data_IF_265419177043
#
_entry.id   IF_265419177043
#
_cell.length_a   1.000
_cell.length_b   1.000
_cell.length_c   1.000
_cell.angle_alpha   90.00
_cell.angle_beta   90.00
_cell.angle_gamma   90.00
#
_symmetry.space_group_name_H-M   'P 1'
#
loop_
_entity.id
_entity.type
_entity.pdbx_description
1 polymer ?
#
# COMPACT_ATOMS: atom_id res chain seq x y z
N UNK A 1 8.00 12.14 35.42
CA UNK A 1 8.05 13.92 34.92
C UNK A 1 7.96 14.14 36.60
N UNK A 2 7.01 13.80 37.86
CA UNK A 2 7.88 14.39 38.84
C UNK A 2 8.90 14.47 39.28
N UNK A 3 10.05 13.65 38.99
CA UNK A 3 11.54 13.77 38.87
C UNK A 3 12.17 14.78 38.76
N UNK A 4 11.42 14.92 37.08
CA UNK A 4 11.80 16.57 36.05
C UNK A 4 11.91 17.68 37.02
N UNK A 5 10.21 17.99 37.26
CA UNK A 5 9.83 18.78 37.91
C UNK A 5 10.20 18.89 39.46
N UNK A 6 10.63 18.04 40.30
CA UNK A 6 11.16 18.17 41.54
C UNK A 6 12.65 18.88 41.31
N UNK A 7 13.19 18.89 40.63
CA UNK A 7 14.53 19.39 40.17
C UNK A 7 14.86 20.52 39.85
N UNK A 8 13.36 21.43 39.61
CA UNK A 8 13.32 23.27 38.97
C UNK A 8 13.98 23.41 40.72
N UNK A 9 14.56 24.35 40.63
CA UNK A 9 15.28 24.92 41.94
C UNK A 9 13.73 26.24 42.02
N UNK A 10 13.22 26.26 41.11
CA UNK A 10 11.56 27.39 42.09
C UNK A 10 10.69 26.75 42.37
N UNK A 11 10.43 27.31 44.03
CA UNK A 11 9.11 27.20 44.31
C UNK A 11 7.95 27.18 43.46
N UNK A 12 7.61 26.74 42.78
CA UNK A 12 6.09 26.81 41.98
C UNK A 12 4.78 26.50 42.73
N UNK A 13 3.71 27.11 42.21
CA UNK A 13 2.43 27.29 42.75
C UNK A 13 1.77 25.59 42.61
N UNK A 14 0.67 25.15 42.92
CA UNK A 14 0.34 23.91 43.07
C UNK A 14 -0.57 23.75 41.85
N UNK A 15 -1.58 25.17 41.48
CA UNK A 15 -2.00 25.47 40.06
C UNK A 15 -0.62 25.15 38.66
N UNK A 16 0.35 25.80 38.83
CA UNK A 16 1.87 25.72 38.02
C UNK A 16 2.16 24.42 37.44
N UNK A 17 2.95 23.46 38.96
CA UNK A 17 2.83 21.88 38.77
C UNK A 17 1.70 21.49 37.76
N UNK A 18 0.56 21.59 38.53
CA UNK A 18 -0.82 20.38 37.49
C UNK A 18 -0.77 20.96 36.02
N UNK A 19 -0.82 22.46 36.24
CA UNK A 19 -0.48 22.90 34.55
C UNK A 19 0.59 22.16 33.80
N UNK A 20 2.10 21.84 34.10
CA UNK A 20 3.05 21.74 33.44
C UNK A 20 3.30 20.16 33.65
N UNK A 21 2.08 19.70 34.47
CA UNK A 21 2.38 18.03 34.13
C UNK A 21 1.29 17.54 33.55
N UNK A 22 0.12 18.25 33.33
CA UNK A 22 -0.65 18.41 31.76
C UNK A 22 0.18 18.42 30.32
N UNK A 23 0.90 19.75 30.30
CA UNK A 23 1.32 19.80 28.89
C UNK A 23 2.90 18.79 28.77
N UNK A 24 3.04 18.05 29.79
CA UNK A 24 3.88 17.06 29.41
C UNK A 24 3.10 15.64 29.26
N UNK A 25 2.21 15.58 29.64
CA UNK A 25 1.39 14.49 29.62
C UNK A 25 0.56 14.73 28.06
N UNK A 26 0.28 15.71 27.83
CA UNK A 26 0.27 15.70 26.37
C UNK A 26 1.16 15.94 25.66
N UNK A 27 2.49 16.36 25.60
CA UNK A 27 3.72 15.75 24.88
C UNK A 27 3.99 14.48 24.82
N UNK A 28 3.91 13.58 26.13
CA UNK A 28 4.23 12.12 26.02
C UNK A 28 2.98 11.50 24.88
N UNK A 29 1.87 11.80 24.95
CA UNK A 29 0.74 11.38 24.36
C UNK A 29 1.00 11.62 22.56
N UNK A 30 1.28 12.86 22.54
CA UNK A 30 1.67 13.56 21.19
C UNK A 30 2.91 12.30 20.86
N UNK A 31 3.77 12.01 21.53
CA UNK A 31 4.87 11.82 20.72
C UNK A 31 4.89 10.15 20.74
N UNK A 32 4.02 9.65 21.97
CA UNK A 32 3.87 7.92 21.85
C UNK A 32 2.85 7.60 20.36
N UNK A 33 1.78 9.15 20.48
CA UNK A 33 1.22 8.83 18.87
C UNK A 33 2.03 9.28 17.67
N UNK A 34 2.86 9.62 17.92
CA UNK A 34 3.79 10.27 16.68
C UNK A 34 4.99 8.75 16.05
N UNK A 35 5.27 8.14 17.36
CA UNK A 35 6.19 7.12 17.00
C UNK A 35 6.32 6.20 18.33
N UNK A 36 5.90 4.83 17.89
CA UNK A 36 5.84 3.84 19.37
C UNK A 36 7.16 2.97 18.75
N UNK A 37 7.82 2.68 20.01
CA UNK A 37 9.01 2.09 19.64
C UNK A 37 8.91 0.65 20.39
N UNK A 38 9.11 -0.72 19.50
CA UNK A 38 8.78 -1.82 20.30
C UNK A 38 10.11 -2.48 20.61
N UNK A 39 10.52 -3.19 21.77
CA UNK A 39 11.96 -4.32 21.83
C UNK A 39 11.73 -5.00 20.43
N UNK A 40 13.43 -5.11 19.88
CA UNK A 40 13.71 -5.40 18.52
C UNK A 40 13.75 -7.10 19.33
N UNK A 41 14.25 -7.54 20.59
CA UNK A 41 14.41 -8.56 21.25
C UNK A 41 13.10 -9.44 20.87
N UNK A 42 12.15 -8.72 21.66
CA UNK A 42 10.64 -9.22 21.22
C UNK A 42 10.18 -9.25 20.01
N UNK A 43 10.42 -8.67 19.26
CA UNK A 43 9.74 -9.11 17.71
C UNK A 43 10.76 -9.66 17.07
N UNK A 44 12.06 -9.93 17.39
CA UNK A 44 12.82 -10.89 16.89
C UNK A 44 12.25 -12.45 17.29
N UNK A 45 11.79 -11.89 18.30
CA UNK A 45 11.70 -13.77 18.93
C UNK A 45 9.83 -14.43 18.41
N UNK A 46 8.90 -13.24 18.72
CA UNK A 46 7.34 -13.54 18.42
C UNK A 46 7.27 -13.18 16.66
N UNK A 47 7.75 -12.40 16.31
CA UNK A 47 7.58 -12.31 14.50
C UNK A 47 8.61 -11.45 13.77
N UNK A 48 9.60 -12.49 13.88
CA UNK A 48 11.02 -12.60 13.42
C UNK A 48 11.01 -12.17 11.56
N UNK A 49 10.14 -12.75 10.91
CA UNK A 49 9.55 -13.15 9.56
C UNK A 49 9.30 -11.40 9.23
N UNK A 50 8.47 -10.97 10.00
CA UNK A 50 8.32 -9.38 9.57
C UNK A 50 9.37 -8.46 9.78
N UNK A 51 10.31 -8.43 10.74
CA UNK A 51 11.51 -7.95 11.18
C UNK A 51 12.86 -8.11 9.48
N UNK A 52 12.48 -8.89 9.13
CA UNK A 52 13.36 -9.62 8.37
C UNK A 52 12.67 -8.95 7.02
N UNK A 53 11.43 -8.93 7.01
CA UNK A 53 10.92 -8.38 5.96
C UNK A 53 10.81 -7.14 5.70
N UNK A 54 10.86 -6.15 6.80
CA UNK A 54 11.10 -5.00 6.98
C UNK A 54 12.59 -4.42 6.94
N UNK A 55 13.33 -5.41 7.62
CA UNK A 55 15.40 -5.18 6.89
C UNK A 55 15.40 -5.39 5.24
N UNK A 56 14.30 -6.42 4.83
CA UNK A 56 14.79 -6.32 3.10
C UNK A 56 14.26 -5.28 2.47
N UNK A 57 13.13 -4.54 2.92
CA UNK A 57 12.41 -3.80 2.43
C UNK A 57 13.21 -2.28 2.80
N UNK A 58 13.93 -1.79 3.87
CA UNK A 58 14.85 -0.57 3.94
C UNK A 58 15.87 -0.95 2.71
N UNK A 59 16.34 -2.10 2.39
CA UNK A 59 17.78 -2.43 1.39
C UNK A 59 17.19 -2.34 0.21
N UNK A 60 15.96 -2.75 -0.23
CA UNK A 60 15.29 -2.35 -1.87
C UNK A 60 15.34 -0.60 -1.55
N UNK A 61 14.98 -0.07 -0.72
CA UNK A 61 14.50 1.20 -0.62
C UNK A 61 16.03 1.94 -1.10
N UNK A 62 17.15 1.75 -0.03
CA UNK A 62 18.02 2.02 -0.73
C UNK A 62 18.63 1.86 -1.88
N UNK A 63 18.33 1.19 -2.57
CA UNK A 63 18.53 0.70 -3.72
C UNK A 63 17.59 1.61 -4.92
N UNK A 64 16.74 1.53 -4.82
CA UNK A 64 15.65 2.97 -5.42
C UNK A 64 16.21 3.98 -5.38
N UNK A 65 16.53 4.14 -3.86
CA UNK A 65 17.08 5.95 -3.74
C UNK A 65 18.28 6.14 -4.34
N UNK A 66 19.08 5.03 -4.44
CA UNK A 66 20.79 4.96 -5.02
C UNK A 66 20.60 5.18 -6.22
N UNK A 67 20.04 4.69 -7.26
CA UNK A 67 19.11 4.36 -8.51
C UNK A 67 18.50 6.02 -8.98
N UNK A 68 18.02 6.70 -8.08
CA UNK A 68 17.51 8.38 -8.23
C UNK A 68 18.70 9.04 -8.31
N UNK A 69 19.30 9.04 -7.21
CA UNK A 69 20.66 9.90 -7.32
C UNK A 69 21.75 9.55 -8.25
N UNK A 70 21.78 8.82 -9.19
CA UNK A 70 22.62 8.11 -9.73
C UNK A 70 22.07 8.62 -10.98
N UNK A 71 20.61 8.93 -11.28
CA UNK A 71 20.26 9.09 -12.58
C UNK A 71 20.35 10.94 -12.38
N UNK A 72 19.54 11.07 -11.41
CA UNK A 72 19.31 12.84 -11.03
C UNK A 72 18.39 13.29 -11.42
N UNK A 73 17.98 14.69 -11.90
CA UNK A 73 17.07 15.38 -12.15
C UNK A 73 15.69 14.62 -11.85
N UNK A 74 14.80 14.68 -12.85
CA UNK A 74 13.50 14.20 -12.87
C UNK A 74 13.28 12.88 -12.02
N UNK A 75 14.73 11.85 -12.10
CA UNK A 75 14.20 10.41 -11.09
C UNK A 75 14.01 10.98 -9.98
N UNK A 76 15.06 12.08 -9.31
CA UNK A 76 14.98 12.30 -8.02
C UNK A 76 13.57 12.93 -7.45
N UNK A 77 13.17 13.65 -8.18
CA UNK A 77 11.44 14.13 -7.69
C UNK A 77 10.44 13.19 -8.07
N UNK A 78 10.87 12.36 -8.77
CA UNK A 78 9.86 11.02 -9.37
C UNK A 78 9.86 9.91 -7.20
N UNK A 79 11.06 10.29 -7.42
CA UNK A 79 11.33 8.68 -5.94
C UNK A 79 10.55 9.85 -5.19
N UNK A 80 10.75 11.02 -4.83
CA UNK A 80 10.52 11.53 -4.20
C UNK A 80 8.81 11.57 -3.63
N UNK A 81 8.24 11.71 -4.50
CA UNK A 81 6.89 11.94 -5.20
C UNK A 81 6.07 10.57 -4.54
N UNK A 82 6.87 9.50 -4.77
CA UNK A 82 6.36 8.07 -4.49
C UNK A 82 6.85 7.61 -2.81
N UNK A 83 7.32 8.34 -2.36
CA UNK A 83 7.37 8.34 -1.39
C UNK A 83 6.44 8.93 -0.02
N UNK A 84 6.41 10.27 -1.31
CA UNK A 84 5.25 10.93 0.06
C UNK A 84 3.61 10.33 -0.65
N UNK A 85 3.58 9.90 -2.12
CA UNK A 85 2.71 8.98 -2.16
C UNK A 85 1.98 7.47 -1.18
N UNK A 86 2.75 7.38 -0.64
CA UNK A 86 2.52 6.17 0.36
C UNK A 86 2.53 6.77 1.61
N UNK A 87 3.03 7.79 2.20
CA UNK A 87 2.51 8.67 3.36
C UNK A 87 1.32 9.07 3.29
N UNK A 88 0.88 9.62 1.85
CA UNK A 88 -0.47 10.48 1.70
C UNK A 88 -1.99 8.79 1.80
N UNK A 89 -1.44 8.01 0.67
CA UNK A 89 -2.12 6.76 1.18
C UNK A 89 -2.31 6.15 2.17
N UNK A 90 -1.39 5.80 3.33
CA UNK A 90 -1.62 5.24 4.80
C UNK A 90 -2.05 6.32 5.75
N UNK A 91 -1.72 7.61 5.42
CA UNK A 91 -2.71 8.14 6.85
C UNK A 91 -4.03 8.46 5.94
N UNK A 92 -4.75 8.89 4.58
CA UNK A 92 -5.86 8.93 4.72
C UNK A 92 -6.62 7.66 4.90
N UNK A 93 -6.12 6.31 4.31
CA UNK A 93 -7.07 5.03 4.90
C UNK A 93 -7.12 5.10 5.99
N UNK A 94 -6.16 5.54 7.15
CA UNK A 94 -6.23 5.39 8.37
C UNK A 94 -7.35 6.40 9.07
N UNK A 95 -7.51 7.74 8.48
CA UNK A 95 -7.57 8.95 9.54
C UNK A 95 -8.69 10.36 8.12
N UNK A 96 -8.46 9.44 7.03
CA UNK A 96 -9.33 10.26 6.06
C UNK A 96 -10.54 9.75 5.59
N UNK A 97 -10.43 8.57 5.35
CA UNK A 97 -11.32 7.69 4.88
C UNK A 97 -12.07 6.09 5.81
N UNK A 98 -13.01 6.68 6.54
CA UNK A 98 -13.44 5.26 7.60
C UNK A 98 -14.04 4.77 6.69
N UNK A 99 -14.33 4.23 5.52
CA UNK A 99 -14.35 3.21 4.57
C UNK A 99 -13.61 2.00 4.39
N UNK A 100 -12.00 3.51 4.56
CA UNK A 100 -10.97 2.37 4.39
C UNK A 100 -9.97 2.00 4.83
N UNK A 101 -10.42 2.06 6.58
CA UNK A 101 -9.71 1.48 7.79
C UNK A 101 -9.96 0.95 7.83
N UNK A 102 -9.85 -0.68 6.83
CA UNK A 102 -10.04 -2.06 7.68
C UNK A 102 -8.96 -3.02 7.24
N UNK A 103 -7.16 -2.56 7.78
CA UNK A 103 -6.69 -3.33 8.13
C UNK A 103 -5.93 -2.65 9.29
N UNK A 104 -5.10 -3.64 9.96
CA UNK A 104 -4.09 -3.63 11.58
C UNK A 104 -3.31 -4.07 10.85
N UNK A 105 -1.74 -3.22 11.13
CA UNK A 105 -0.57 -3.98 10.94
C UNK A 105 -0.41 -4.41 12.37
N UNK A 106 0.94 -5.19 11.50
CA UNK A 106 1.97 -5.69 13.04
C UNK A 106 2.96 -4.91 12.97
N UNK A 107 3.02 -4.84 15.16
CA UNK A 107 4.58 -3.74 15.30
C UNK A 107 5.76 -4.35 14.68
N UNK A 108 6.24 -3.09 14.15
CA UNK A 108 7.44 -3.28 14.19
C UNK A 108 8.47 -2.40 14.99
N UNK A 109 10.23 -2.34 14.93
CA UNK A 109 10.89 -1.29 15.47
C UNK A 109 10.12 -0.06 16.00
N UNK A 110 9.55 0.53 14.79
CA UNK A 110 9.23 1.93 14.76
C UNK A 110 7.39 1.79 14.34
N UNK A 111 6.78 1.80 15.23
CA UNK A 111 5.05 2.53 14.59
C UNK A 111 5.03 3.80 14.90
N UNK A 112 4.42 4.56 13.20
CA UNK A 112 3.86 5.26 13.49
C UNK A 112 1.94 5.68 14.04
N UNK A 113 1.68 7.06 14.34
CA UNK A 113 0.31 7.30 14.34
C UNK A 113 -0.46 6.25 15.22
N UNK A 114 -0.37 6.17 16.27
CA UNK A 114 -0.88 5.78 17.64
C UNK A 114 -0.83 3.96 16.79
N UNK A 115 0.61 3.96 16.50
CA UNK A 115 0.84 2.70 16.64
C UNK A 115 0.16 1.54 14.93
N UNK A 116 -0.44 2.64 14.17
CA UNK A 116 -1.13 2.04 13.30
C UNK A 116 -0.30 1.29 12.09
N UNK A 117 0.64 2.73 11.53
CA UNK A 117 1.55 1.50 10.05
C UNK A 117 3.10 2.01 10.68
N UNK A 118 3.62 0.63 10.24
CA UNK A 118 5.05 0.20 10.51
C UNK A 118 5.96 1.71 9.59
N UNK A 119 7.29 2.00 10.24
CA UNK A 119 7.81 2.60 9.25
C UNK A 119 8.40 2.06 8.06
N UNK A 120 8.09 0.69 7.65
CA UNK A 120 8.88 0.16 6.76
C UNK A 120 7.90 0.02 5.64
N UNK A 121 6.27 0.12 5.58
CA UNK A 121 5.03 0.23 4.52
C UNK A 121 5.05 2.07 4.83
N UNK A 122 5.47 2.91 5.58
CA UNK A 122 5.44 4.01 5.52
C UNK A 122 6.67 4.98 4.59
N UNK A 123 7.83 4.00 4.69
CA UNK A 123 8.55 4.69 4.34
C UNK A 123 9.56 4.08 2.95
N UNK A 124 9.33 2.58 2.75
CA UNK A 124 9.61 1.84 2.30
C UNK A 124 9.11 1.20 1.04
N UNK A 125 8.00 0.65 1.20
CA UNK A 125 6.93 -0.42 0.24
C UNK A 125 7.11 1.06 -1.06
N UNK A 126 5.91 1.60 -0.47
CA UNK A 126 5.89 2.69 -2.27
C UNK A 126 7.12 2.88 -3.09
N UNK A 127 8.04 3.27 -2.44
CA UNK A 127 8.93 3.62 -3.42
C UNK A 127 10.18 2.45 -3.85
N UNK A 128 9.84 1.17 -3.41
CA UNK A 128 10.05 -0.05 -3.85
C UNK A 128 9.22 -0.74 -5.24
N UNK A 129 7.97 -0.76 -4.83
CA UNK A 129 6.93 -0.93 -5.79
C UNK A 129 6.45 0.22 -6.71
N UNK A 130 6.33 1.61 -6.80
CA UNK A 130 5.53 2.79 -7.66
C UNK A 130 6.81 2.72 -8.25
N UNK A 131 8.01 3.46 -7.65
CA UNK A 131 9.38 4.02 -8.55
C UNK A 131 9.69 2.83 -9.45
N UNK A 132 9.96 1.72 -9.05
CA UNK A 132 10.50 0.55 -10.03
C UNK A 132 9.95 0.47 -11.05
N UNK A 133 8.33 0.32 -10.90
CA UNK A 133 7.52 0.27 -12.37
C UNK A 133 7.61 1.54 -12.70
N UNK A 134 7.37 2.20 -12.31
CA UNK A 134 7.92 3.53 -13.26
C UNK A 134 9.13 3.71 -14.42
N UNK A 135 9.76 3.70 -13.69
CA UNK A 135 11.15 3.53 -14.02
C UNK A 135 11.31 2.63 -15.50
N UNK A 136 10.95 1.24 -14.91
CA UNK A 136 10.60 -0.17 -16.12
C UNK A 136 9.73 0.19 -17.38
N UNK A 137 8.57 1.23 -16.58
CA UNK A 137 7.29 1.00 -17.96
C UNK A 137 7.50 1.87 -18.72
N UNK A 138 8.17 2.98 -18.04
CA UNK A 138 9.04 4.37 -18.89
C UNK A 138 9.65 3.99 -20.25
N UNK A 139 10.21 2.81 -19.74
CA UNK A 139 11.55 2.48 -21.08
C UNK A 139 10.57 2.01 -22.59
N UNK A 140 9.17 1.77 -22.40
CA UNK A 140 8.67 0.75 -23.29
C UNK A 140 8.14 2.19 -24.36
N UNK A 141 8.13 3.50 -23.91
CA UNK A 141 7.67 4.45 -24.65
C UNK A 141 6.06 4.51 -25.15
N UNK A 142 5.60 3.97 -24.32
CA UNK A 142 3.83 3.79 -24.36
C UNK A 142 3.47 5.05 -24.58
N UNK A 143 2.30 5.21 -25.57
CA UNK A 143 1.34 6.26 -24.76
C UNK A 143 0.61 6.81 -23.19
N UNK A 144 0.80 7.48 -22.93
CA UNK A 144 0.01 8.42 -21.57
C UNK A 144 -1.11 6.87 -20.66
N UNK A 145 -2.30 7.10 -21.24
CA UNK A 145 -3.22 6.09 -20.74
C UNK A 145 -2.05 5.01 -20.32
N UNK A 146 -2.04 4.41 -21.75
CA UNK A 146 -1.72 2.71 -21.41
C UNK A 146 0.16 2.48 -20.41
N UNK A 147 0.74 3.68 -20.28
CA UNK A 147 1.75 4.09 -19.06
C UNK A 147 0.93 3.91 -18.33
N UNK A 148 0.13 4.60 -17.45
CA UNK A 148 -0.53 4.81 -16.28
C UNK A 148 -0.62 3.51 -16.13
N UNK A 149 -1.83 2.87 -16.39
CA UNK A 149 -2.31 1.47 -16.54
C UNK A 149 -1.18 0.30 -16.44
N UNK A 150 -0.39 0.49 -17.27
CA UNK A 150 1.09 -0.66 -16.95
C UNK A 150 1.49 -0.25 -16.10
N UNK A 151 2.11 1.15 -15.25
CA UNK A 151 2.65 1.21 -14.14
C UNK A 151 1.90 0.75 -13.13
N UNK A 152 0.89 0.83 -13.09
CA UNK A 152 -0.25 0.74 -12.10
C UNK A 152 -0.49 -1.35 -12.09
N UNK A 153 -0.62 -2.15 -12.91
CA UNK A 153 -0.15 -3.33 -13.18
C UNK A 153 0.74 -3.90 -12.90
N UNK A 154 2.23 -3.32 -13.12
CA UNK A 154 3.76 -3.77 -13.10
C UNK A 154 3.65 -3.49 -11.09
N UNK A 155 3.16 -2.54 -10.36
CA UNK A 155 3.22 -2.37 -9.02
C UNK A 155 2.49 -2.95 -8.18
N UNK A 156 0.87 -3.50 -8.97
CA UNK A 156 0.37 -4.63 -8.50
C UNK A 156 0.62 -5.44 -8.20
N UNK A 157 1.09 -6.40 -9.18
CA UNK A 157 1.39 -7.59 -9.49
C UNK A 157 2.53 -7.31 -8.93
N UNK A 158 3.37 -6.87 -8.72
CA UNK A 158 5.15 -6.71 -7.57
C UNK A 158 4.44 -6.67 -6.67
N UNK A 159 3.50 -6.45 -5.93
CA UNK A 159 2.97 -6.14 -4.11
C UNK A 159 1.93 -7.54 -4.03
N UNK A 160 1.43 -8.56 -4.85
CA UNK A 160 1.14 -9.53 -4.34
C UNK A 160 1.31 -10.50 -3.66
N UNK A 161 2.68 -11.13 -4.13
CA UNK A 161 3.34 -11.65 -3.21
C UNK A 161 3.84 -11.31 -1.56
N UNK A 162 3.76 -9.94 -1.65
CA UNK A 162 3.51 -9.35 0.00
C UNK A 162 2.39 -9.29 0.78
N UNK A 163 1.61 -9.39 -0.27
CA UNK A 163 0.08 -9.23 0.50
C UNK A 163 -0.03 -11.00 0.80
N UNK A 164 0.11 -11.24 0.05
CA UNK A 164 -0.65 -12.90 0.52
C UNK A 164 0.30 -13.32 1.52
N UNK A 165 1.71 -13.32 1.72
CA UNK A 165 2.64 -13.51 2.98
C UNK A 165 2.40 -12.73 4.38
N UNK A 166 1.99 -11.70 4.15
CA UNK A 166 1.71 -10.38 4.92
C UNK A 166 0.10 -10.89 6.04
N UNK A 167 -0.78 -11.25 4.61
CA UNK A 167 -1.83 -11.56 5.36
C UNK A 167 -1.38 -13.11 6.61
N UNK A 168 -1.15 -13.94 5.49
CA UNK A 168 -1.00 -15.40 6.66
C UNK A 168 0.41 -15.45 7.26
N UNK A 169 1.67 -14.40 7.76
CA UNK A 169 2.27 -14.39 8.78
C UNK A 169 2.18 -13.13 9.50
N UNK A 170 0.48 -12.99 9.68
CA UNK A 170 -0.05 -11.54 10.48
C UNK A 170 0.85 -10.53 10.27
N UNK A 171 1.77 -9.88 9.14
CA UNK A 171 2.61 -8.97 9.46
C UNK A 171 0.85 -7.18 9.48
N UNK A 172 0.05 -7.87 8.79
CA UNK A 172 -1.34 -7.16 8.85
C UNK A 172 -2.16 -8.03 8.67
N UNK A 173 -3.50 -7.33 9.74
CA UNK A 173 -4.55 -8.23 10.03
C UNK A 173 -5.74 -7.23 8.81
N UNK A 174 -6.82 -8.25 8.28
CA UNK A 174 -8.36 -7.83 7.70
C UNK A 174 -8.88 -7.36 8.45
N UNK A 175 -9.86 -6.55 8.37
CA UNK A 175 -11.29 -6.50 9.02
C UNK A 175 -12.19 -7.51 8.64
N UNK A 176 -13.04 -8.46 10.04
CA UNK A 176 -13.95 -9.51 9.94
C UNK A 176 -15.08 -9.67 8.95
N UNK A 177 -15.64 -8.33 8.79
CA UNK A 177 -16.66 -8.17 7.90
C UNK A 177 -16.88 -7.30 7.04
N UNK A 178 -15.57 -6.90 6.30
CA UNK A 178 -16.05 -5.34 5.77
C UNK A 178 -16.16 -5.49 4.23
N UNK A 179 -17.03 -4.87 3.70
CA UNK A 179 -17.14 -5.07 2.15
C UNK A 179 -16.34 -5.49 1.26
N UNK A 180 -14.88 -4.80 1.36
CA UNK A 180 -14.15 -4.81 0.79
C UNK A 180 -13.13 -5.65 0.69
N UNK A 181 -13.32 -6.83 1.81
CA UNK A 181 -12.67 -7.93 2.22
C UNK A 181 -13.69 -8.87 2.09
N UNK A 182 -14.62 -8.94 1.83
CA UNK A 182 -15.53 -9.81 1.44
C UNK A 182 -14.63 -11.22 0.56
N UNK A 183 -14.36 -10.42 -0.69
CA UNK A 183 -13.81 -11.34 -1.73
C UNK A 183 -12.12 -11.61 -1.52
N UNK A 184 -11.59 -12.46 -1.64
CA UNK A 184 -10.40 -12.89 -1.20
C UNK A 184 -9.44 -13.70 -1.98
N UNK A 185 -8.29 -13.94 -2.55
CA UNK A 185 -7.77 -14.38 -3.01
C UNK A 185 -6.57 -14.86 -2.91
N UNK A 186 -6.34 -16.03 -2.22
CA UNK A 186 -5.07 -16.74 -1.23
C UNK A 186 -5.23 -15.73 0.23
N UNK A 187 -6.31 -15.50 0.83
CA UNK A 187 -6.49 -15.06 1.75
C UNK A 187 -6.47 -13.11 1.72
N UNK A 188 -6.28 -12.41 0.62
CA UNK A 188 -5.69 -11.48 -0.01
C UNK A 188 -6.86 -10.76 -0.67
N UNK A 189 -7.92 -9.81 0.22
CA UNK A 189 -8.88 -8.93 -0.46
C UNK A 189 -8.53 -8.39 -2.06
N UNK A 190 -9.54 -9.28 -2.73
CA UNK A 190 -9.05 -8.60 -3.83
C UNK A 190 -9.40 -6.72 -4.50
N UNK A 191 -9.90 -6.22 -3.34
CA UNK A 191 -10.71 -4.77 -3.51
C UNK A 191 -9.34 -4.02 -3.17
N UNK A 192 -8.60 -4.23 -2.34
CA UNK A 192 -7.09 -3.92 -2.05
C UNK A 192 -6.45 -4.08 -2.47
N UNK A 193 -6.46 -4.61 -3.66
CA UNK A 193 -5.31 -4.93 -5.23
C UNK A 193 -5.90 -3.69 -6.24
N UNK A 194 -7.30 -3.93 -6.08
CA UNK A 194 -8.18 -3.14 -7.22
C UNK A 194 -7.54 -1.74 -6.48
N UNK A 195 -8.03 -1.44 -5.11
CA UNK A 195 -7.55 0.24 -4.92
C UNK A 195 -6.09 0.33 -5.09
N UNK A 196 -5.47 -0.19 -5.10
CA UNK A 196 -3.63 0.34 -4.88
C UNK A 196 -3.79 0.15 -6.58
N UNK A 197 -4.13 -0.50 -7.28
CA UNK A 197 -4.33 -0.31 -9.19
C UNK A 197 -4.39 1.18 -9.42
N UNK A 198 -5.94 1.36 -8.77
CA UNK A 198 -6.06 2.60 -8.97
C UNK A 198 -5.45 3.71 -8.86
N UNK A 199 -5.05 4.01 -7.22
CA UNK A 199 -4.04 4.63 -6.61
C UNK A 199 -3.11 5.09 -7.24
N UNK A 200 -2.19 4.37 -8.09
CA UNK A 200 -1.21 4.58 -8.93
C UNK A 200 -1.12 4.71 -10.22
N UNK A 201 -2.41 4.29 -11.02
CA UNK A 201 -2.93 4.65 -12.19
C UNK A 201 -2.99 6.38 -12.07
N UNK A 202 -4.16 6.37 -10.85
CA UNK A 202 -4.35 8.14 -10.69
C UNK A 202 -2.85 8.67 -10.32
N UNK A 203 -2.22 8.48 -9.55
CA UNK A 203 -0.70 9.15 -9.96
C UNK A 203 -0.24 9.17 -10.68
N UNK A 204 -0.03 8.46 -11.71
CA UNK A 204 0.94 8.19 -12.93
C UNK A 204 -0.25 9.38 -13.86
N UNK A 205 -1.62 9.07 -14.08
CA UNK A 205 -2.49 10.23 -15.02
C UNK A 205 -2.07 11.68 -14.18
N UNK A 206 -2.25 12.01 -13.18
CA UNK A 206 -1.69 13.33 -12.55
C UNK A 206 -0.61 14.07 -12.80
N UNK A 207 0.91 12.93 -12.66
CA UNK A 207 1.46 13.66 -13.14
C UNK A 207 1.81 13.94 -14.78
N UNK A 208 1.33 13.15 -14.85
CA UNK A 208 1.24 13.79 -16.52
C UNK A 208 0.64 14.58 -17.30
N UNK A 209 -0.78 14.70 -16.59
CA UNK A 209 -1.71 16.10 -16.20
C UNK A 209 -0.71 17.43 -15.67
N UNK A 210 -0.07 17.14 -14.60
CA UNK A 210 0.35 18.30 -14.19
C UNK A 210 1.49 18.87 -14.78
N UNK A 211 2.26 17.64 -15.40
CA UNK A 211 3.43 18.06 -16.64
C UNK A 211 3.00 18.77 -17.63
N UNK A 212 2.04 18.16 -18.26
CA UNK A 212 1.61 18.68 -19.48
C UNK A 212 1.62 20.23 -19.56
N UNK A 213 0.49 20.73 -17.90
CA UNK A 213 0.10 21.38 -17.77
C UNK A 213 1.19 22.74 -17.73
N UNK A 214 2.06 22.92 -17.00
CA UNK A 214 2.57 23.20 -15.84
C UNK A 214 4.28 23.67 -16.52
N UNK A 215 4.53 22.65 -16.97
CA UNK A 215 6.30 22.17 -18.20
C UNK A 215 5.97 21.94 -19.63
N UNK A 216 7.71 22.47 -19.80
CA UNK A 216 7.68 22.46 -21.24
C UNK A 216 7.94 21.07 -21.63
N UNK A 217 7.88 20.00 -22.60
CA UNK A 217 8.18 18.82 -22.88
C UNK A 217 9.93 18.86 -23.14
N UNK A 218 10.95 19.70 -23.01
CA UNK A 218 12.21 18.96 -22.35
C UNK A 218 12.09 19.56 -20.69
N UNK A 219 13.42 19.02 -20.32
CA UNK A 219 13.69 19.68 -19.02
C UNK A 219 14.56 20.69 -18.84
N UNK A 220 14.03 21.44 -18.16
CA UNK A 220 14.44 22.44 -18.12
C UNK A 220 14.86 22.20 -16.07
N UNK A 221 15.89 22.30 -15.83
CA UNK A 221 16.66 22.56 -14.48
C UNK A 221 16.12 23.52 -14.11
N UNK A 222 15.98 25.09 -14.24
CA UNK A 222 15.46 26.76 -13.67
C UNK A 222 14.24 26.28 -13.22
N UNK A 223 13.49 25.19 -14.23
CA UNK A 223 12.07 25.00 -13.31
C UNK A 223 11.90 23.91 -12.37
N UNK A 224 12.97 23.56 -11.74
CA UNK A 224 12.55 22.42 -10.80
C UNK A 224 11.58 22.55 -9.72
N UNK A 225 11.77 23.68 -9.26
CA UNK A 225 10.30 23.78 -8.17
C UNK A 225 9.11 23.42 -8.97
N UNK A 226 8.79 23.66 -10.44
CA UNK A 226 7.20 23.44 -10.94
C UNK A 226 7.23 21.55 -11.07
N UNK A 227 8.52 20.84 -11.81
CA UNK A 227 8.88 20.11 -11.15
C UNK A 227 8.35 19.34 -9.92
N UNK A 228 8.65 19.81 -9.24
CA UNK A 228 8.42 19.10 -7.62
C UNK A 228 7.11 19.31 -7.36
N UNK A 229 6.33 20.35 -7.71
CA UNK A 229 5.27 20.52 -7.47
C UNK A 229 4.40 19.59 -8.56
N UNK A 230 4.22 19.61 -9.17
CA UNK A 230 4.11 18.65 -10.04
C UNK A 230 3.99 17.19 -9.64
N UNK A 231 5.06 16.63 -8.90
CA UNK A 231 5.12 15.53 -8.84
C UNK A 231 4.88 14.92 -7.29
N UNK A 232 4.58 16.58 -6.90
CA UNK A 232 3.80 16.41 -5.33
C UNK A 232 2.60 16.41 -5.24
N UNK A 233 1.70 17.40 -6.30
CA UNK A 233 0.31 17.30 -6.73
C UNK A 233 -0.26 15.78 -6.73
N UNK A 234 0.60 15.48 -8.00
CA UNK A 234 0.97 13.56 -8.45
C UNK A 234 0.29 12.94 -7.06
N UNK A 235 1.23 12.87 -6.20
CA UNK A 235 1.81 12.49 -4.85
C UNK A 235 0.45 12.76 -3.87
N UNK A 236 -0.30 13.40 -3.99
CA UNK A 236 -1.13 13.84 -3.10
C UNK A 236 -2.55 13.53 -3.80
N UNK A 237 -3.14 13.57 -4.63
CA UNK A 237 -4.15 13.59 -5.51
C UNK A 237 -4.32 12.09 -5.92
N UNK A 238 -3.27 11.26 -6.25
CA UNK A 238 -3.18 10.24 -6.71
C UNK A 238 -3.57 8.82 -5.77
N UNK A 239 -3.37 8.89 -4.61
CA UNK A 239 -4.21 7.86 -3.72
C UNK A 239 -5.28 8.43 -3.11
N UNK A 240 -5.66 10.04 -2.90
CA UNK A 240 -6.87 10.28 -2.68
C UNK A 240 -8.28 10.32 -4.09
N UNK A 241 -7.53 10.56 -5.00
CA UNK A 241 -8.96 10.21 -6.16
C UNK A 241 -8.89 9.06 -6.73
N UNK A 242 -7.63 8.37 -6.52
CA UNK A 242 -7.94 6.57 -6.77
C UNK A 242 -8.74 5.71 -5.76
N UNK A 243 -8.85 6.49 -4.58
CA UNK A 243 -9.65 5.62 -3.30
C UNK A 243 -11.12 6.00 -3.71
N UNK A 244 -11.51 7.84 -3.79
CA UNK A 244 -12.92 7.95 -4.22
C UNK A 244 -13.29 6.97 -5.31
N UNK A 245 -12.37 6.76 -6.76
CA UNK A 245 -13.15 6.81 -7.71
C UNK A 245 -13.13 5.04 -7.39
N UNK A 246 -12.31 4.68 -6.71
CA UNK A 246 -12.35 2.75 -6.83
C UNK A 246 -14.06 2.89 -5.72
N UNK A 247 -13.82 3.27 -4.65
CA UNK A 247 -15.21 3.18 -3.95
C UNK A 247 -16.23 3.75 -4.90
N UNK A 248 -16.51 4.67 -5.33
CA UNK A 248 -17.63 4.90 -6.55
C UNK A 248 -17.82 3.97 -7.64
N UNK A 249 -16.85 3.62 -7.98
CA UNK A 249 -16.84 1.93 -8.92
C UNK A 249 -17.49 0.71 -8.36
N UNK A 250 -16.92 0.78 -7.03
CA UNK A 250 -17.29 0.02 -6.20
C UNK A 250 -18.76 -0.37 -5.78
N UNK A 251 -19.18 0.96 -5.32
CA UNK A 251 -20.85 1.36 -5.36
C UNK A 251 -21.34 1.14 -6.24
N UNK A 252 -20.66 1.71 -7.77
CA UNK A 252 -21.67 0.79 -8.67
C UNK A 252 -21.82 -0.19 -9.16
N UNK A 253 -20.60 -1.07 -8.98
CA UNK A 253 -21.06 -2.64 -9.25
C UNK A 253 -21.82 -3.26 -8.18
N UNK A 254 -21.54 -2.38 -7.04
CA UNK A 254 -22.82 -3.66 -6.26
C UNK A 254 -23.84 -3.38 -6.10
N UNK A 255 -24.28 -2.23 -7.05
CA UNK A 255 -25.85 -2.01 -7.01
C UNK A 255 -26.29 -2.54 -8.44
N UNK A 256 -25.28 -2.43 -9.70
CA UNK A 256 -25.62 -3.27 -10.71
C UNK A 256 -25.56 -5.10 -10.79
N UNK A 257 -24.51 -5.26 -9.88
CA UNK A 257 -24.51 -6.82 -10.04
C UNK A 257 -24.39 -7.34 -8.46
N UNK A 258 -25.13 -6.77 -7.52
CA UNK A 258 -25.32 -7.39 -6.12
C UNK A 258 -23.71 -7.19 -5.62
N UNK A 259 -22.38 -7.25 -6.21
CA UNK A 259 -21.56 -7.56 -6.26
C UNK A 259 -20.32 -6.75 -6.43
N UNK A 260 -19.80 -5.93 -5.46
CA UNK A 260 -18.91 -4.72 -5.58
C UNK A 260 -17.56 -5.11 -6.42
N UNK A 261 -16.78 -5.97 -5.60
CA UNK A 261 -15.46 -6.18 -5.77
C UNK A 261 -15.77 -6.89 -7.34
N UNK A 262 -16.41 -7.74 -7.78
CA UNK A 262 -16.38 -8.70 -8.57
C UNK A 262 -16.53 -7.85 -10.26
N UNK A 263 -17.73 -6.77 -9.78
CA UNK A 263 -17.57 -5.29 -11.02
C UNK A 263 -16.96 -4.41 -11.34
N UNK A 264 -16.28 -4.05 -9.81
CA UNK A 264 -14.71 -3.33 -10.04
C UNK A 264 -13.45 -3.72 -10.76
N UNK A 265 -13.68 -5.15 -10.59
CA UNK A 265 -12.29 -6.05 -11.10
C UNK A 265 -12.54 -6.13 -12.18
N UNK A 266 -13.76 -6.56 -12.89
CA UNK A 266 -14.25 -7.09 -13.95
C UNK A 266 -14.13 -5.29 -15.25
N UNK A 267 -14.18 -4.37 -14.36
CA UNK A 267 -14.23 -2.94 -15.21
C UNK A 267 -12.91 -2.62 -15.32
N UNK A 268 -11.97 -3.01 -14.06
CA UNK A 268 -10.81 -2.83 -14.46
C UNK A 268 -10.10 -3.79 -14.92
N UNK A 269 -10.16 -4.75 -15.19
CA UNK A 269 -9.66 -5.68 -16.05
C UNK A 269 -9.87 -5.12 -17.30
N UNK A 270 -11.09 -5.02 -17.91
CA UNK A 270 -11.81 -4.71 -19.43
C UNK A 270 -10.90 -3.12 -20.24
N UNK A 271 -10.70 -2.20 -18.95
CA UNK A 271 -9.94 -0.91 -18.97
C UNK A 271 -8.43 -1.46 -19.04
N UNK A 272 -8.09 -2.06 -18.42
CA UNK A 272 -6.38 -2.43 -18.46
C UNK A 272 -6.11 -2.96 -19.74
N UNK A 273 -7.17 -4.50 -20.28
CA UNK A 273 -6.73 -4.40 -21.67
C UNK A 273 -7.07 -4.08 -22.78
N UNK A 274 -7.80 -3.01 -22.86
CA UNK A 274 -8.30 -2.03 -24.12
C UNK A 274 -7.23 -1.19 -23.97
N UNK A 275 -6.74 -0.19 -22.76
CA UNK A 275 -5.96 0.58 -22.91
C UNK A 275 -4.26 0.25 -23.26
N UNK A 276 -3.66 -1.43 -22.85
CA UNK A 276 -2.63 -1.91 -22.90
C UNK A 276 -2.53 -2.54 -24.66
N UNK A 277 -3.64 -2.77 -25.11
CA UNK A 277 -4.17 -3.44 -26.59
C UNK A 277 -3.85 -1.90 -27.26
N UNK A 278 -4.18 -0.89 -26.50
CA UNK A 278 -4.17 0.67 -27.72
C UNK A 278 -2.81 0.98 -27.28
N UNK A 279 -2.29 0.49 -26.22
CA UNK A 279 -0.73 1.05 -25.84
C UNK A 279 -0.20 0.46 -27.02
N UNK A 280 0.01 -0.92 -27.03
CA UNK A 280 1.08 -1.93 -27.80
C UNK A 280 0.84 -1.33 -29.31
N UNK A 281 -0.32 -0.75 -29.72
CA UNK A 281 -0.75 -0.17 -31.41
C UNK A 281 -0.19 1.44 -31.37
N UNK A 282 -0.10 1.63 -30.14
CA UNK A 282 0.70 3.31 -30.75
C UNK A 282 1.83 3.55 -29.60
N UNK A 283 2.78 2.64 -29.71
CA UNK A 283 3.94 2.77 -29.11
C UNK A 283 5.25 3.46 -30.33
N UNK A 284 5.80 4.18 -29.57
CA UNK A 284 6.71 5.01 -30.04
C UNK A 284 7.82 4.08 -30.36
N UNK A 285 8.53 4.01 -31.63
CA UNK A 285 9.57 3.15 -31.80
C UNK A 285 10.69 3.97 -31.14
N UNK A 286 11.49 2.55 -30.02
CA UNK A 286 12.24 2.58 -29.05
C UNK A 286 13.53 2.56 -29.54
N UNK A 287 13.96 4.10 -29.62
CA UNK A 287 15.67 3.66 -29.11
C UNK A 287 16.12 3.23 -28.04
N UNK A 288 17.25 2.74 -27.97
CA UNK A 288 18.01 1.56 -26.85
C UNK A 288 18.08 3.09 -25.45
N UNK A 289 17.59 2.47 -24.76
CA UNK A 289 17.87 3.64 -23.13
C UNK A 289 19.06 3.23 -22.61
N UNK A 290 19.85 4.41 -22.50
CA UNK A 290 21.46 3.53 -21.53
C UNK A 290 21.03 4.16 -20.31
N UNK A 291 19.87 4.19 -19.47
CA UNK A 291 19.86 3.96 -18.39
C UNK A 291 20.01 2.38 -17.95
N UNK A 292 20.80 2.39 -17.02
CA UNK A 292 21.15 1.44 -16.47
C UNK A 292 19.84 1.45 -15.64
N UNK A 293 19.31 0.30 -15.32
CA UNK A 293 19.09 0.08 -13.67
C UNK A 293 19.37 -1.49 -12.85
N UNK A 294 19.90 -1.63 -12.77
CA UNK A 294 20.67 -2.73 -12.46
C UNK A 294 20.27 -2.81 -10.67
N UNK A 295 20.12 -1.09 -10.01
CA UNK A 295 19.66 -1.32 -8.53
C UNK A 295 17.75 -1.78 -8.37
N UNK A 296 17.39 -1.42 -9.49
CA UNK A 296 16.34 -1.98 -9.62
C UNK A 296 15.60 -3.30 -9.39
N UNK A 297 16.52 -4.34 -10.70
CA UNK A 297 16.85 -5.71 -10.78
C UNK A 297 17.28 -5.75 -9.46
N UNK A 298 17.62 -5.79 -8.98
CA UNK A 298 18.62 -5.91 -7.93
C UNK A 298 17.91 -6.06 -6.33
N UNK A 299 17.13 -4.90 -6.35
CA UNK A 299 16.25 -5.05 -5.16
C UNK A 299 14.98 -5.91 -5.44
N UNK A 300 14.40 -5.89 -6.49
CA UNK A 300 13.50 -6.78 -6.96
C UNK A 300 13.90 -8.53 -6.66
N UNK A 301 15.24 -8.75 -7.23
CA UNK A 301 15.70 -9.97 -6.87
C UNK A 301 15.85 -10.19 -5.69
N UNK A 302 16.31 -9.27 -4.83
CA UNK A 302 16.19 -9.42 -3.61
C UNK A 302 15.32 -9.53 -2.73
N UNK A 303 13.94 -8.73 -3.31
CA UNK A 303 12.90 -8.75 -2.61
C UNK A 303 12.32 -10.21 -3.15
N UNK A 304 12.55 -10.83 -4.66
CA UNK A 304 11.92 -12.31 -4.16
C UNK A 304 13.12 -13.29 -3.89
N UNK A 305 13.95 -13.20 -3.95
CA UNK A 305 14.85 -14.18 -2.96
C UNK A 305 14.43 -14.03 -1.65
N UNK A 306 14.29 -13.21 -0.49
CA UNK A 306 13.92 -12.76 0.72
C UNK A 306 12.07 -13.51 0.79
N UNK A 307 11.34 -12.78 0.00
CA UNK A 307 9.94 -13.35 0.19
C UNK A 307 9.87 -15.23 -0.40
N UNK A 308 10.38 -15.54 -1.28
CA UNK A 308 10.29 -17.28 -1.33
C UNK A 308 11.11 -17.60 -0.23
N UNK A 309 12.62 -17.15 0.61
CA UNK A 309 12.73 -17.73 1.56
C UNK A 309 11.82 -17.81 3.18
N UNK A 310 11.49 -17.02 3.27
CA UNK A 310 10.47 -16.69 4.23
C UNK A 310 9.02 -17.78 3.88
N UNK A 311 8.66 -17.67 2.55
CA UNK A 311 7.51 -18.47 2.47
C UNK A 311 8.12 -20.08 2.23
N UNK A 312 9.29 -20.32 2.22
CA UNK A 312 9.70 -22.08 2.68
C UNK A 312 10.22 -22.16 4.23
N UNK A 313 10.88 -21.28 4.65
CA UNK A 313 11.20 -21.62 6.38
C UNK A 313 10.18 -21.19 7.40
N UNK A 314 9.14 -19.97 7.16
CA UNK A 314 8.28 -20.33 8.19
C UNK A 314 6.99 -20.86 8.22
N UNK A 315 6.93 -21.07 9.69
CA UNK A 315 5.38 -21.62 9.86
C UNK A 315 4.56 -20.71 10.37
N UNK A 316 3.12 -20.51 9.76
CA UNK A 316 2.02 -19.17 10.41
C UNK A 316 1.72 -19.49 11.57
N UNK A 317 1.81 -21.15 12.04
CA UNK A 317 1.72 -21.34 13.19
C UNK A 317 2.25 -21.23 14.67
N UNK A 318 3.75 -21.05 14.06
CA UNK A 318 4.56 -20.03 15.40
C UNK A 318 4.52 -19.22 15.23
N UNK A 319 3.69 -18.10 14.38
CA UNK A 319 4.18 -16.57 14.34
C UNK A 319 2.81 -16.29 15.33
N UNK A 320 3.38 -15.38 16.07
CA UNK A 320 2.52 -14.45 17.39
C UNK A 320 2.79 -12.93 17.13
N UNK A 321 1.52 -12.55 17.30
CA UNK A 321 1.63 -10.89 16.79
C UNK A 321 0.67 -10.85 17.93
N UNK A 322 1.63 -9.45 18.82
CA UNK A 322 0.59 -8.97 19.55
C UNK A 322 0.66 -7.41 18.89
N UNK A 323 -0.44 -6.78 19.32
CA UNK A 323 -0.54 -5.18 19.04
C UNK A 323 -2.20 -5.24 18.74
N UNK A 324 -2.39 -3.77 17.97
CA UNK A 324 -3.37 -3.31 18.03
C UNK A 324 -3.96 -4.51 16.64
N UNK A 325 -5.39 -4.70 17.16
CA UNK A 325 -5.99 -5.07 16.14
C UNK A 325 -7.55 -4.92 16.18
N UNK A 326 -8.48 -5.26 15.17
CA UNK A 326 -9.71 -4.98 15.04
C UNK A 326 -10.20 -4.92 16.58
N UNK A 327 -10.81 -4.15 16.94
CA UNK A 327 -11.82 -4.67 18.61
C UNK A 327 -12.18 -5.44 19.17
N UNK A 328 -12.19 -5.67 20.41
CA UNK A 328 -12.65 -7.25 20.50
C UNK A 328 -13.90 -6.57 21.72
N UNK A 329 -15.33 -6.63 21.69
CA UNK A 329 -16.11 -6.71 22.45
C UNK A 329 -17.22 -7.43 21.66
N UNK A 330 -18.92 -6.50 22.23
CA UNK A 330 -19.64 -7.40 21.90
C UNK A 330 -19.88 -7.26 20.60
N UNK A 331 -20.29 -8.50 20.58
CA UNK A 331 -20.69 -9.43 18.89
C UNK A 331 -21.95 -9.14 17.89
N UNK A 332 -22.07 -9.73 17.07
CA UNK A 332 -23.07 -8.82 16.39
C UNK A 332 -23.38 -7.35 16.43
N UNK A 333 -22.43 -6.22 16.90
CA UNK A 333 -22.87 -4.74 16.91
C UNK A 333 -22.03 -4.36 15.88
N UNK A 334 -23.10 -4.17 15.27
CA UNK A 334 -22.93 -3.59 13.49
C UNK A 334 -22.98 -1.96 13.40
N UNK A 335 -21.80 -1.49 12.79
CA UNK A 335 -22.13 -0.14 12.05
C UNK A 335 -22.19 0.19 10.80
N UNK A 336 -22.82 1.38 10.24
CA UNK A 336 -23.04 1.97 9.22
C UNK A 336 -22.08 2.85 8.63
N UNK A 337 -21.13 2.67 7.70
CA UNK A 337 -20.88 3.86 7.38
C UNK A 337 -20.99 4.51 5.94
N UNK A 338 -21.10 6.23 5.94
CA UNK A 338 -21.67 6.55 4.46
C UNK A 338 -20.64 6.45 3.13
N UNK A 339 -21.16 6.07 2.43
CA UNK A 339 -19.99 5.85 1.03
C UNK A 339 -19.89 7.37 0.72
N UNK A 340 -18.02 7.28 0.25
CA UNK A 340 -17.65 8.81 -0.31
C UNK A 340 -18.18 9.03 -1.66
N UNK A 341 -19.01 9.20 -1.99
CA UNK A 341 -19.83 9.29 -3.16
C UNK A 341 -18.89 10.95 -3.42
N UNK A 342 -18.74 10.98 -4.79
CA UNK A 342 -18.04 12.30 -5.28
C UNK A 342 -19.21 13.09 -5.98
N UNK A 343 -19.38 13.89 -5.31
CA UNK A 343 -20.18 15.20 -5.48
C UNK A 343 -21.53 14.42 -6.40
N UNK A 344 -22.05 13.45 -5.99
CA UNK A 344 -22.82 13.20 -7.21
C UNK A 344 -24.51 13.84 -6.11
N UNK A 345 -24.03 14.17 -4.75
CA UNK A 345 -24.65 14.84 -4.29
C UNK A 345 -25.48 16.48 -5.29
N UNK A 346 -24.87 16.90 -6.15
CA UNK A 346 -24.63 18.18 -6.41
C UNK A 346 -25.49 17.85 -7.62
N UNK A 347 -24.90 17.12 -8.62
CA UNK A 347 -25.47 16.57 -10.45
C UNK A 347 -26.32 16.01 -9.68
N UNK A 348 -27.03 15.16 -9.04
CA UNK A 348 -28.31 14.36 -9.62
C UNK A 348 -29.12 15.11 -8.48
N UNK A 349 -29.23 15.81 -7.26
CA UNK A 349 -29.94 16.42 -6.50
C UNK A 349 -30.92 17.02 -7.08
N UNK A 350 -30.77 17.76 -8.44
CA UNK A 350 -31.27 18.53 -9.48
C UNK A 350 -32.31 17.79 -10.17
N UNK A 351 -31.47 16.80 -11.08
CA UNK A 351 -32.09 16.27 -12.45
C UNK A 351 -32.88 14.84 -11.71
N UNK A 352 -32.36 13.68 -10.88
CA UNK A 352 -32.70 12.79 -10.53
C UNK A 352 -32.79 12.54 -8.71
N UNK A 353 -33.76 12.88 -8.19
CA UNK A 353 -33.99 12.84 -6.71
C UNK A 353 -33.66 11.55 -6.42
N UNK A 354 -34.68 10.45 -7.10
CA UNK A 354 -34.78 8.78 -7.09
C UNK A 354 -33.35 8.29 -6.78
N UNK A 355 -32.73 8.57 -7.95
CA UNK A 355 -30.92 7.93 -7.87
C UNK A 355 -30.25 8.64 -6.60
N UNK A 356 -30.23 9.84 -6.59
CA UNK A 356 -29.87 10.85 -5.37
C UNK A 356 -30.46 10.19 -3.95
N UNK A 357 -31.73 9.80 -3.59
CA UNK A 357 -31.75 9.64 -2.61
C UNK A 357 -31.66 7.56 -2.17
N UNK A 358 -31.69 6.97 -3.18
CA UNK A 358 -31.16 5.47 -3.51
C UNK A 358 -29.53 5.67 -3.17
N UNK A 359 -28.75 6.19 -3.72
CA UNK A 359 -27.78 6.55 -3.50
C UNK A 359 -26.78 6.93 -2.30
N UNK A 360 -27.59 8.07 -1.50
CA UNK A 360 -27.71 8.48 -0.22
C UNK A 360 -27.54 7.36 0.71
N UNK A 361 -28.44 6.65 0.93
CA UNK A 361 -28.71 5.48 1.48
C UNK A 361 -27.82 4.19 1.59
N UNK A 362 -26.88 3.78 -0.04
CA UNK A 362 -25.71 3.31 0.19
C UNK A 362 -24.81 3.14 1.04
N UNK A 363 -24.81 2.98 2.22
CA UNK A 363 -24.26 2.94 3.61
C UNK A 363 -23.29 1.03 3.80
N UNK A 364 -21.99 1.07 4.04
CA UNK A 364 -21.80 0.11 4.29
C UNK A 364 -21.74 -0.49 5.56
N UNK A 365 -22.35 -1.24 5.75
CA UNK A 365 -22.66 -2.08 7.29
C UNK A 365 -21.54 -3.38 7.29
N UNK A 366 -21.01 -3.18 8.22
CA UNK A 366 -19.87 -4.11 8.98
C UNK A 366 -19.79 -4.21 10.20
N UNK A 367 -19.28 -5.17 10.87
CA UNK A 367 -19.06 -5.32 12.35
C UNK A 367 -18.03 -4.66 13.01
N UNK A 368 -18.60 -3.53 14.06
CA UNK A 368 -17.65 -3.36 15.10
C UNK A 368 -16.21 -4.04 15.61
N UNK A 369 -17.17 -5.09 16.41
CA UNK A 369 -16.27 -5.70 17.09
C UNK A 369 -15.90 -7.27 16.36
N UNK A 370 -14.57 -7.55 16.72
CA UNK A 370 -14.36 -8.76 16.10
C UNK A 370 -15.12 -9.89 17.40
N UNK A 371 -14.94 -11.22 16.58
CA UNK A 371 -16.12 -11.99 17.21
C UNK A 371 -15.05 -13.27 17.67
N UNK A 372 -14.77 -13.32 19.00
CA UNK A 372 -13.53 -14.77 19.22
C UNK A 372 -14.53 -16.33 18.92
N UNK A 373 -15.38 -16.35 18.99
CA UNK A 373 -16.11 -17.78 18.94
C UNK A 373 -16.15 -17.74 17.28
N UNK A 374 -16.17 -16.84 16.11
CA UNK A 374 -16.17 -16.75 15.04
C UNK A 374 -14.76 -17.88 14.21
N UNK A 375 -13.72 -18.31 14.81
CA UNK A 375 -12.33 -18.14 14.78
C UNK A 375 -12.10 -18.38 13.60
N UNK A 376 -12.68 -20.03 13.16
CA UNK A 376 -12.66 -20.29 12.06
C UNK A 376 -12.65 -19.70 10.60
N UNK A 377 -13.09 -18.94 11.02
CA UNK A 377 -13.45 -17.76 9.38
C UNK A 377 -12.09 -16.86 9.45
N UNK A 378 -11.28 -16.68 10.24
CA UNK A 378 -10.19 -16.01 10.07
C UNK A 378 -8.79 -16.67 9.42
N UNK A 379 -7.72 -15.82 9.77
CA UNK A 379 -6.59 -16.57 9.23
C UNK A 379 -5.52 -16.53 10.32
N UNK A 380 -6.16 -15.86 11.86
CA UNK A 380 -5.55 -16.56 12.55
C UNK A 380 -6.40 -16.90 14.01
N UNK A 381 -5.70 -17.54 14.88
CA UNK A 381 -6.68 -17.98 15.95
C UNK A 381 -6.11 -16.93 17.50
N UNK A 382 -6.13 -18.19 18.43
CA UNK A 382 -6.00 -17.81 19.90
C UNK A 382 -5.18 -18.63 20.53
N UNK A 383 -4.95 -19.91 20.20
CA UNK A 383 -4.29 -21.28 19.99
C UNK A 383 -2.95 -21.05 21.13
N UNK A 384 -1.88 -20.10 20.89
CA UNK A 384 -0.88 -19.79 21.61
C UNK A 384 -1.25 -18.72 22.91
N UNK A 385 -2.70 -18.29 23.14
CA UNK A 385 -2.89 -17.83 24.02
C UNK A 385 -4.50 -18.03 25.01
N UNK A 386 -4.97 -17.31 26.17
CA UNK A 386 -5.93 -17.31 26.32
C UNK A 386 -7.16 -16.48 25.54
N UNK A 387 -8.28 -17.26 24.60
CA UNK A 387 -9.51 -16.02 24.23
C UNK A 387 -9.84 -14.74 25.03
N UNK A 388 -9.92 -13.53 24.78
CA UNK A 388 -9.74 -12.33 25.39
C UNK A 388 -11.66 -12.62 25.88
N UNK A 389 -12.04 -11.97 26.76
CA UNK A 389 -13.07 -11.60 27.10
C UNK A 389 -14.06 -10.60 26.27
N UNK A 390 -15.48 -10.75 25.82
CA UNK A 390 -16.20 -10.20 25.04
C UNK A 390 -16.67 -9.17 25.93
N UNK A 391 -16.36 -8.76 27.49
CA UNK A 391 -17.19 -7.63 27.72
C UNK A 391 -16.62 -6.69 28.29
N UNK A 392 -15.29 -6.21 27.43
CA UNK A 392 -14.96 -4.99 27.62
C UNK A 392 -14.12 -4.55 26.61
N UNK A 393 -14.67 -3.40 25.76
CA UNK A 393 -13.89 -3.40 24.36
C UNK A 393 -12.41 -3.38 24.59
N UNK A 394 -11.43 -4.32 23.84
CA UNK A 394 -9.90 -4.59 23.94
C UNK A 394 -9.38 -4.29 22.99
N UNK A 395 -9.00 -3.11 22.07
CA UNK A 395 -7.95 -3.23 20.76
C UNK A 395 -6.36 -3.57 21.19
N UNK A 396 -5.86 -4.07 21.70
CA UNK A 396 -4.97 -4.74 21.97
C UNK A 396 -4.60 -5.85 23.00
N UNK A 397 -4.31 -6.73 21.70
CA UNK A 397 -4.59 -8.43 22.28
C UNK A 397 -3.41 -8.94 21.22
N UNK A 398 -2.90 -10.30 21.85
CA UNK A 398 -2.47 -11.55 21.36
C UNK A 398 -3.25 -12.28 20.19
N UNK A 399 -3.05 -12.43 18.85
CA UNK A 399 -3.11 -13.37 18.18
C UNK A 399 -2.25 -14.65 17.81
N UNK A 400 -2.27 -15.96 17.27
CA UNK A 400 -1.61 -16.65 16.94
C UNK A 400 -2.21 -17.44 15.18
N UNK A 401 -1.11 -17.22 14.31
CA UNK A 401 -1.43 -17.88 12.93
C UNK A 401 -1.69 -19.35 12.94
N UNK A 402 -2.68 -19.44 11.27
CA UNK A 402 -3.03 -20.40 11.28
C UNK A 402 -1.79 -21.01 10.08
N UNK A 403 -1.63 -22.78 10.48
CA UNK A 403 -1.05 -23.33 9.46
C UNK A 403 -1.58 -23.08 8.22
N UNK A 404 -0.79 -23.22 7.05
CA UNK A 404 -0.89 -23.52 5.92
C UNK A 404 -1.87 -24.71 5.14
N UNK A 405 -3.15 -24.49 4.42
CA UNK A 405 -3.91 -26.05 4.36
C UNK A 405 -3.30 -26.44 3.10
N UNK A 406 -2.57 -25.53 2.17
CA UNK A 406 -2.02 -25.87 0.50
C UNK A 406 -0.54 -25.07 0.44
N UNK A 407 0.28 -25.76 1.53
CA UNK A 407 1.26 -25.00 1.85
C UNK A 407 2.47 -24.50 -0.02
N UNK A 408 2.47 -26.00 -0.37
CA UNK A 408 2.52 -26.56 -1.66
C UNK A 408 2.14 -25.49 -2.93
N UNK A 409 0.87 -25.53 -2.87
CA UNK A 409 0.18 -24.80 -4.11
C UNK A 409 0.58 -23.36 -4.05
N UNK A 410 0.62 -22.97 -2.58
CA UNK A 410 1.23 -21.28 -2.51
C UNK A 410 2.59 -21.26 -2.75
N UNK A 411 3.40 -21.80 -2.58
CA UNK A 411 5.28 -21.81 -2.98
C UNK A 411 4.95 -21.78 -4.65
N UNK A 412 3.99 -22.56 -5.16
CA UNK A 412 4.01 -22.92 -6.46
C UNK A 412 3.53 -21.33 -7.10
N UNK A 413 2.39 -20.91 -6.67
CA UNK A 413 1.80 -19.83 -6.89
C UNK A 413 2.80 -18.40 -6.44
N UNK A 414 3.01 -18.37 -5.75
CA UNK A 414 4.39 -17.56 -5.92
C UNK A 414 5.30 -17.01 -6.61
N UNK A 415 6.40 -18.44 -6.44
CA UNK A 415 7.50 -18.52 -7.40
C UNK A 415 6.72 -18.32 -9.55
N UNK A 416 5.39 -18.90 -9.51
CA UNK A 416 4.84 -18.06 -10.83
C UNK A 416 5.09 -17.15 -11.21
N UNK A 417 4.33 -15.95 -10.14
CA UNK A 417 4.16 -14.72 -10.34
C UNK A 417 5.79 -14.04 -10.29
N UNK A 418 6.21 -14.26 -9.10
CA UNK A 418 7.70 -13.83 -8.62
C UNK A 418 8.13 -14.08 -10.58
N UNK A 419 8.29 -15.32 -11.05
CA UNK A 419 8.85 -15.39 -12.34
C UNK A 419 8.56 -14.71 -13.24
N UNK A 420 7.14 -14.40 -13.56
CA UNK A 420 6.68 -13.90 -14.85
C UNK A 420 6.76 -12.18 -14.46
N UNK A 421 6.82 -11.92 -13.21
CA UNK A 421 7.00 -10.43 -13.43
C UNK A 421 8.80 -10.61 -13.42
N UNK A 422 9.64 -11.03 -13.00
CA UNK A 422 11.27 -11.29 -13.02
C UNK A 422 11.30 -11.05 -14.93
N UNK A 423 10.73 -11.94 -15.22
CA UNK A 423 10.97 -12.55 -17.16
C UNK A 423 10.47 -11.02 -17.73
N UNK A 424 8.88 -10.51 -17.26
CA UNK A 424 8.97 -9.18 -18.04
C UNK A 424 10.02 -8.08 -17.45
N UNK A 425 10.16 -7.72 -16.07
CA UNK A 425 11.00 -6.71 -15.62
C UNK A 425 12.49 -6.89 -16.45
N UNK A 426 13.26 -8.13 -16.70
CA UNK A 426 14.67 -8.25 -17.31
C UNK A 426 14.47 -7.97 -18.23
N UNK A 427 13.33 -8.52 -19.25
CA UNK A 427 13.49 -8.51 -20.86
C UNK A 427 12.90 -6.74 -21.19
N UNK A 428 12.30 -5.85 -20.10
CA UNK A 428 12.77 -4.59 -20.30
C UNK A 428 13.81 -4.01 -20.11
N UNK A 429 14.38 -4.12 -19.04
CA UNK A 429 15.38 -3.55 -18.52
C UNK A 429 16.80 -4.11 -19.70
N UNK A 430 16.59 -5.21 -20.08
CA UNK A 430 18.05 -5.71 -20.79
C UNK A 430 18.06 -4.83 -22.10
N UNK A 431 18.66 -4.10 -22.82
CA UNK A 431 19.03 -3.38 -23.98
C UNK A 431 19.27 -4.80 -25.18
N UNK A 432 18.42 -5.48 -25.55
CA UNK A 432 18.03 -6.74 -26.31
C UNK A 432 19.14 -5.84 -27.93
N UNK A 433 19.31 -4.45 -27.81
CA UNK A 433 19.51 -3.96 -28.84
C UNK A 433 20.96 -3.55 -29.12
N UNK A 434 21.84 -4.20 -28.33
CA UNK A 434 22.97 -4.45 -28.44
C UNK A 434 23.94 -5.78 -29.39
N UNK A 435 22.97 -6.53 -29.84
CA UNK A 435 22.80 -7.33 -30.69
C UNK A 435 22.78 -7.28 -32.22
N UNK A 436 21.73 -6.31 -31.92
CA UNK A 436 21.07 -6.09 -33.51
C UNK A 436 22.18 -5.02 -34.28
N UNK A 437 22.39 -3.90 -33.47
CA UNK A 437 23.72 -3.18 -34.23
C UNK A 437 24.61 -4.07 -34.56
N UNK A 438 25.26 -5.42 -33.82
CA UNK A 438 26.17 -6.07 -34.30
C UNK A 438 25.92 -7.12 -35.37
N UNK A 439 25.19 -7.95 -35.55
CA UNK A 439 24.36 -8.67 -36.69
C UNK A 439 23.98 -7.48 -38.05
N UNK A 440 23.76 -6.24 -37.71
CA UNK A 440 23.96 -5.44 -39.07
C UNK A 440 25.21 -5.07 -39.48
N UNK A 441 26.24 -4.55 -38.54
CA UNK A 441 27.50 -4.27 -38.97
C UNK A 441 28.30 -5.60 -39.68
N UNK A 442 28.12 -6.97 -39.02
CA UNK A 442 28.51 -8.02 -39.73
C UNK A 442 28.19 -8.33 -40.96
N UNK A 443 27.11 -7.77 -41.42
CA UNK A 443 26.71 -8.00 -43.24
C UNK A 443 27.32 -6.78 -43.73
N UNK A 444 27.79 -5.83 -43.15
CA UNK A 444 28.24 -4.80 -44.10
C UNK A 444 29.88 -4.69 -44.39
N UNK A 445 30.74 -5.88 -43.93
CA UNK A 445 32.05 -6.22 -44.23
C UNK A 445 32.01 -7.46 -45.35
#
# INVERSE_FOLDING_TARGET
MDYVIDQIPVGMSVETRKGLKKIAYQLVTIADWACGAHDYRQLLSDHWSLAFCAATFLLCFSLTLIHAFRHGGRYIYLWQSTFLFGIIREISNVYLFPNANFCWHGQTLLTFFGRRIPAYVLFCLYPTFVYSSLVIVKRLKLHSPAECFLVAVCSTVARIPYEILGTKLLWFTWHSDHPFVKQKFYSVPLSVVVLHFWSVACFVAFLHLSQRLLLPPLYNWKLFAREIACCWLAAVCGPLVGYLLFENAFVLSHWLLSNGTIGVLAMTHLVCVSLLIFGYFTRQPAKASDVSCVELNIAWVIQCLCLLSIAFAVRPEEIISTGLHQPIGRCGTRIATPAMLLSVKSFFKYTYAHIYLMLSRQGFEMERFLCPRLVESYEFDFHCTRAPSEHKPIEWYTICGKAFEKHAELLLVLLWVMTIVTAAQVNWCWPFNKGAKKLLKDKDE
#
